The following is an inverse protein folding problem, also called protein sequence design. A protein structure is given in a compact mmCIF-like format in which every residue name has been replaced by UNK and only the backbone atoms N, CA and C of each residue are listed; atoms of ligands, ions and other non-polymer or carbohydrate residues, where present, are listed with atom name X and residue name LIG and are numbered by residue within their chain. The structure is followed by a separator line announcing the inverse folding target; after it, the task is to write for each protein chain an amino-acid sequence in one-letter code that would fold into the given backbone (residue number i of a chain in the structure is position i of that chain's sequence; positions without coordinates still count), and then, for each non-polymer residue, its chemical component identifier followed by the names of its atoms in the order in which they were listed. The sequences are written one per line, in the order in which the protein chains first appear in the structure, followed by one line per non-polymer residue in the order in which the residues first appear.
data_IF_167978560080
#
_entry.id   IF_167978560080
#
_cell.length_a   1.000
_cell.length_b   1.000
_cell.length_c   1.000
_cell.angle_alpha   90.00
_cell.angle_beta   90.00
_cell.angle_gamma   90.00
#
_symmetry.space_group_name_H-M   'P 1'
#
loop_
_entity.id
_entity.type
_entity.pdbx_description
1 polymer ?
#
# COMPACT_ATOMS: atom_id res chain seq x y z
N UNK A 1 -2.84 -0.74 -17.18
CA UNK A 1 -1.95 -1.00 -16.06
C UNK A 1 -2.29 -0.09 -14.88
N UNK A 2 -1.82 -0.46 -13.70
CA UNK A 2 -2.06 0.31 -12.49
C UNK A 2 -0.76 0.72 -11.82
N UNK A 3 -0.81 1.80 -11.05
CA UNK A 3 0.38 2.30 -10.36
C UNK A 3 0.18 2.25 -8.84
N UNK A 4 1.18 1.73 -8.14
CA UNK A 4 1.12 1.63 -6.69
C UNK A 4 2.44 2.03 -6.05
N UNK A 5 2.37 2.66 -4.89
CA UNK A 5 3.56 3.10 -4.18
C UNK A 5 4.33 1.91 -3.60
N UNK A 6 5.63 2.11 -3.38
CA UNK A 6 6.47 1.05 -2.81
C UNK A 6 7.48 1.63 -1.83
N UNK A 7 7.01 2.47 -0.92
CA UNK A 7 7.88 3.09 0.07
C UNK A 7 7.17 3.20 1.43
N UNK A 8 7.94 3.01 2.51
CA UNK A 8 7.41 3.08 3.87
C UNK A 8 7.03 4.49 4.27
N UNK A 9 7.72 5.48 3.69
CA UNK A 9 7.44 6.87 3.99
C UNK A 9 6.10 7.31 3.42
N UNK A 10 5.47 8.28 4.07
CA UNK A 10 4.17 8.78 3.63
C UNK A 10 4.32 9.72 2.44
N UNK A 11 5.09 10.78 2.62
CA UNK A 11 5.32 11.75 1.55
C UNK A 11 6.53 11.37 0.71
N UNK A 12 6.51 10.15 0.19
CA UNK A 12 7.61 9.65 -0.63
C UNK A 12 7.27 9.75 -2.11
N UNK A 13 8.15 9.23 -2.96
CA UNK A 13 7.92 9.26 -4.39
C UNK A 13 8.32 7.97 -5.08
N UNK A 14 8.48 6.91 -4.29
CA UNK A 14 8.86 5.61 -4.83
C UNK A 14 7.63 4.75 -5.12
N UNK A 15 7.47 4.36 -6.37
CA UNK A 15 6.34 3.55 -6.78
C UNK A 15 6.70 2.65 -7.96
N UNK A 16 5.82 1.70 -8.27
CA UNK A 16 6.05 0.78 -9.38
C UNK A 16 4.75 0.45 -10.09
N UNK A 17 4.86 0.06 -11.36
CA UNK A 17 3.69 -0.29 -12.15
C UNK A 17 3.28 -1.75 -11.93
N UNK A 18 2.05 -1.95 -11.47
CA UNK A 18 1.54 -3.29 -11.21
C UNK A 18 1.07 -3.95 -12.51
N UNK A 19 1.50 -5.19 -12.72
CA UNK A 19 1.13 -5.93 -13.91
C UNK A 19 0.00 -6.91 -13.62
N UNK A 20 -0.31 -7.76 -14.60
CA UNK A 20 -1.37 -8.75 -14.44
C UNK A 20 -1.23 -9.50 -13.13
N UNK A 21 -2.35 -9.98 -12.60
CA UNK A 21 -2.33 -10.70 -11.34
C UNK A 21 -2.57 -9.81 -10.14
N UNK A 22 -2.26 -8.53 -10.29
CA UNK A 22 -2.45 -7.57 -9.22
C UNK A 22 -2.95 -6.23 -9.75
N UNK A 23 -4.28 -6.11 -9.86
CA UNK A 23 -4.90 -4.88 -10.35
C UNK A 23 -5.39 -4.02 -9.19
N UNK A 24 -4.91 -4.31 -7.99
CA UNK A 24 -5.29 -3.54 -6.82
C UNK A 24 -4.12 -3.37 -5.86
N UNK A 25 -3.99 -2.17 -5.30
CA UNK A 25 -2.92 -1.85 -4.37
C UNK A 25 -3.41 -1.94 -2.93
N UNK A 26 -2.47 -1.87 -1.99
CA UNK A 26 -2.79 -1.95 -0.57
C UNK A 26 -1.79 -1.15 0.26
N UNK A 27 -2.23 -0.69 1.42
CA UNK A 27 -1.37 0.09 2.31
C UNK A 27 -1.77 -0.12 3.77
N UNK A 28 -0.95 -0.86 4.51
CA UNK A 28 -1.22 -1.13 5.92
C UNK A 28 -0.05 -0.67 6.80
N UNK A 29 -0.24 -0.73 8.10
CA UNK A 29 0.79 -0.33 9.06
C UNK A 29 1.84 -1.42 9.23
N UNK A 30 3.05 -1.03 9.59
CA UNK A 30 4.14 -1.98 9.80
C UNK A 30 4.62 -1.94 11.25
N UNK A 31 4.20 -0.92 11.98
CA UNK A 31 4.60 -0.77 13.38
C UNK A 31 3.95 0.46 14.00
N UNK A 32 3.63 0.37 15.28
CA UNK A 32 3.02 1.48 16.00
C UNK A 32 4.00 2.64 16.18
N UNK A 33 5.25 2.29 16.45
CA UNK A 33 6.29 3.28 16.66
C UNK A 33 6.83 3.79 15.32
N UNK A 34 6.94 5.12 15.20
CA UNK A 34 7.43 5.73 13.97
C UNK A 34 6.49 5.47 12.81
N UNK A 35 5.28 5.03 13.12
CA UNK A 35 4.27 4.75 12.11
C UNK A 35 4.15 5.92 11.13
N UNK A 36 4.40 7.12 11.63
CA UNK A 36 4.31 8.32 10.80
C UNK A 36 5.02 8.12 9.47
N UNK A 37 6.09 7.33 9.49
CA UNK A 37 6.85 7.05 8.28
C UNK A 37 7.14 5.56 8.14
N UNK A 38 6.12 4.74 8.41
CA UNK A 38 6.26 3.29 8.32
C UNK A 38 4.95 2.65 7.89
N UNK A 39 4.91 2.17 6.65
CA UNK A 39 3.71 1.54 6.11
C UNK A 39 4.07 0.54 5.01
N UNK A 40 3.29 -0.53 4.91
CA UNK A 40 3.52 -1.56 3.90
C UNK A 40 2.72 -1.28 2.64
N UNK A 41 3.36 -0.65 1.67
CA UNK A 41 2.70 -0.32 0.40
C UNK A 41 3.17 -1.25 -0.71
N UNK A 42 2.24 -1.71 -1.53
CA UNK A 42 2.58 -2.60 -2.62
C UNK A 42 1.37 -3.03 -3.43
N UNK A 43 1.59 -3.86 -4.44
CA UNK A 43 0.50 -4.33 -5.28
C UNK A 43 -0.08 -5.64 -4.74
N UNK A 44 -1.28 -5.98 -5.19
CA UNK A 44 -1.93 -7.20 -4.75
C UNK A 44 -3.10 -7.56 -5.67
N UNK A 45 -3.70 -8.72 -5.43
CA UNK A 45 -4.83 -9.18 -6.24
C UNK A 45 -6.14 -8.63 -5.71
N UNK A 46 -6.38 -8.81 -4.42
CA UNK A 46 -7.60 -8.34 -3.78
C UNK A 46 -7.33 -7.86 -2.36
N UNK A 47 -8.32 -7.17 -1.78
CA UNK A 47 -8.19 -6.66 -0.42
C UNK A 47 -7.72 -7.76 0.53
N UNK A 48 -6.47 -7.63 1.02
CA UNK A 48 -5.88 -8.60 1.94
C UNK A 48 -6.51 -8.55 3.32
N UNK A 49 -6.88 -9.71 3.85
CA UNK A 49 -7.50 -9.79 5.16
C UNK A 49 -6.49 -9.54 6.27
N UNK A 50 -6.98 -9.03 7.41
CA UNK A 50 -6.09 -8.75 8.52
C UNK A 50 -6.79 -8.01 9.64
N UNK A 51 -6.04 -7.65 10.68
CA UNK A 51 -6.60 -6.93 11.82
C UNK A 51 -7.11 -5.56 11.40
N UNK A 52 -7.94 -4.95 12.27
CA UNK A 52 -8.51 -3.62 12.01
C UNK A 52 -7.54 -2.50 12.35
N UNK A 53 -6.67 -2.76 13.32
CA UNK A 53 -5.68 -1.78 13.76
C UNK A 53 -4.48 -1.77 12.82
N UNK A 54 -4.51 -2.62 11.81
CA UNK A 54 -3.42 -2.71 10.84
C UNK A 54 -3.56 -1.65 9.77
N UNK A 55 -4.59 -0.81 9.90
CA UNK A 55 -4.83 0.26 8.93
C UNK A 55 -4.70 -0.26 7.50
N UNK A 56 -5.22 -1.46 7.27
CA UNK A 56 -5.17 -2.07 5.94
C UNK A 56 -6.09 -1.36 4.96
N UNK A 57 -5.52 -0.78 3.92
CA UNK A 57 -6.31 -0.07 2.91
C UNK A 57 -6.26 -0.79 1.57
N UNK A 58 -7.31 -0.64 0.78
CA UNK A 58 -7.39 -1.27 -0.53
C UNK A 58 -7.96 -0.31 -1.57
N UNK A 59 -7.40 -0.36 -2.78
CA UNK A 59 -7.85 0.50 -3.86
C UNK A 59 -7.17 0.13 -5.17
N UNK A 60 -7.75 0.56 -6.28
CA UNK A 60 -7.20 0.28 -7.60
C UNK A 60 -7.09 1.55 -8.43
N UNK A 61 -6.31 2.51 -7.95
CA UNK A 61 -6.11 3.76 -8.65
C UNK A 61 -4.66 4.22 -8.56
N UNK A 62 -4.25 5.05 -9.52
CA UNK A 62 -2.89 5.57 -9.55
C UNK A 62 -2.47 6.10 -8.19
N UNK A 63 -1.51 5.42 -7.56
CA UNK A 63 -1.02 5.82 -6.24
C UNK A 63 -2.17 5.99 -5.26
N UNK A 64 -3.16 5.09 -5.35
CA UNK A 64 -4.32 5.14 -4.47
C UNK A 64 -3.90 5.15 -3.01
N UNK A 65 -2.72 4.59 -2.74
CA UNK A 65 -2.20 4.54 -1.37
C UNK A 65 -1.29 5.74 -1.09
N UNK A 66 -1.59 6.86 -1.72
CA UNK A 66 -0.82 8.08 -1.53
C UNK A 66 -1.22 8.80 -0.25
#
# INVERSE_FOLDING_TARGET
MLTCLNCPEMFCGKFQICRNGEKICFKKLHQRRALSWRYIRGCADTCPVGKPYEMIECCSTDKCNR
#
